data_IF_808658575679
#
_entry.id   IF_808658575679
#
_cell.length_a   1.000
_cell.length_b   1.000
_cell.length_c   1.000
_cell.angle_alpha   90.00
_cell.angle_beta   90.00
_cell.angle_gamma   90.00
#
_symmetry.space_group_name_H-M   'P 1'
#
loop_
_entity.id
_entity.type
_entity.pdbx_description
1 polymer ?
#
# COMPACT_ATOMS: atom_id res chain seq x y z
N UNK A 1 16.14 -3.28 43.42
CA UNK A 1 17.12 -3.36 42.33
C UNK A 1 16.06 -4.11 40.66
N UNK A 2 15.94 -3.17 40.17
CA UNK A 2 15.30 -3.71 38.58
C UNK A 2 14.20 -5.34 38.78
N UNK A 3 12.79 -4.71 38.38
CA UNK A 3 12.45 -5.37 37.43
C UNK A 3 11.59 -4.09 36.68
N UNK A 4 12.35 -4.03 35.29
CA UNK A 4 12.08 -3.00 34.33
C UNK A 4 11.99 -4.64 33.06
N UNK A 5 10.80 -5.32 32.81
CA UNK A 5 10.71 -6.16 31.85
C UNK A 5 10.34 -4.62 30.50
N UNK A 6 10.99 -5.85 29.30
CA UNK A 6 10.66 -5.22 28.24
C UNK A 6 9.45 -4.74 27.38
N UNK A 7 8.37 -5.22 28.33
CA UNK A 7 6.96 -5.24 28.24
C UNK A 7 6.29 -4.05 28.97
N UNK A 8 7.01 -3.32 30.01
CA UNK A 8 6.90 -1.99 30.41
C UNK A 8 7.69 -1.20 30.12
N UNK A 9 8.59 -0.96 29.40
CA UNK A 9 9.44 0.08 28.54
C UNK A 9 8.46 -0.06 27.19
N UNK A 10 7.86 -1.06 26.42
CA UNK A 10 6.92 -0.80 25.16
C UNK A 10 5.73 -0.01 25.76
N UNK A 11 5.33 -0.27 26.75
CA UNK A 11 4.24 0.57 27.32
C UNK A 11 4.03 1.51 27.34
N UNK A 12 5.10 2.04 28.02
CA UNK A 12 5.92 3.54 28.09
C UNK A 12 6.32 4.34 26.56
N UNK A 13 6.57 3.18 25.92
CA UNK A 13 6.92 3.81 24.32
C UNK A 13 5.32 4.33 23.60
N UNK A 14 4.94 3.29 23.87
CA UNK A 14 3.34 3.65 22.76
C UNK A 14 2.63 4.52 23.89
N UNK A 15 2.70 4.70 25.40
CA UNK A 15 1.97 5.87 25.92
C UNK A 15 2.53 7.16 25.51
N UNK A 16 3.96 7.04 25.21
CA UNK A 16 4.91 8.67 24.84
C UNK A 16 4.15 8.61 23.36
N UNK A 17 4.15 7.92 22.10
CA UNK A 17 4.11 7.75 21.19
C UNK A 17 2.16 8.63 21.05
N UNK A 18 1.51 7.89 21.81
CA UNK A 18 0.13 8.50 21.49
C UNK A 18 0.12 10.02 22.13
N UNK A 19 0.20 10.19 23.88
CA UNK A 19 0.46 11.29 23.86
C UNK A 19 0.98 12.39 22.82
N UNK A 20 2.50 11.78 22.18
CA UNK A 20 2.91 13.16 21.62
C UNK A 20 2.28 13.13 20.15
N UNK A 21 1.61 11.97 19.77
CA UNK A 21 0.51 12.46 18.27
C UNK A 21 -0.67 13.60 18.89
N UNK A 22 -1.43 13.37 20.21
CA UNK A 22 -2.29 14.17 20.98
C UNK A 22 -2.06 15.23 20.73
N UNK A 23 -1.12 15.76 21.80
CA UNK A 23 -0.81 17.07 21.60
C UNK A 23 -0.07 17.85 20.59
N UNK A 24 0.59 17.10 19.44
CA UNK A 24 1.10 17.54 18.00
C UNK A 24 -0.21 17.98 17.55
N UNK A 25 -0.99 17.58 17.35
CA UNK A 25 -2.32 17.90 17.13
C UNK A 25 -2.86 18.72 16.89
N UNK A 26 -3.21 18.77 19.09
CA UNK A 26 -3.63 19.84 19.55
C UNK A 26 -2.84 21.50 19.37
N UNK A 27 -1.57 21.23 19.28
CA UNK A 27 -0.73 22.46 19.21
C UNK A 27 -1.29 23.03 17.99
N UNK A 28 -1.53 22.10 17.02
CA UNK A 28 -1.66 22.64 15.42
C UNK A 28 -3.27 23.25 15.77
N UNK A 29 -4.00 22.68 16.00
CA UNK A 29 -5.24 23.29 16.34
C UNK A 29 -5.58 24.72 17.09
N UNK A 30 -4.49 25.11 17.90
CA UNK A 30 -4.71 26.16 18.75
C UNK A 30 -3.30 27.51 17.73
N UNK A 31 -2.76 26.54 16.91
CA UNK A 31 -2.00 27.56 15.50
C UNK A 31 -0.80 27.72 15.44
N UNK A 32 0.02 26.49 17.24
CA UNK A 32 0.99 26.07 17.19
C UNK A 32 1.89 25.44 16.06
N UNK A 33 2.79 24.47 16.64
CA UNK A 33 3.54 23.47 15.43
C UNK A 33 3.14 22.38 16.37
N UNK A 34 3.24 21.00 15.25
CA UNK A 34 2.69 19.82 15.87
C UNK A 34 3.94 19.57 16.53
N UNK A 35 5.55 19.41 15.75
CA UNK A 35 6.26 19.09 16.76
C UNK A 35 6.59 19.26 17.98
N UNK A 36 6.64 20.47 18.32
CA UNK A 36 6.52 21.39 19.74
C UNK A 36 5.77 20.87 20.53
N UNK A 37 4.22 20.50 20.37
CA UNK A 37 2.89 19.89 20.82
C UNK A 37 3.86 18.13 21.02
N UNK A 38 4.00 17.53 20.04
CA UNK A 38 4.18 16.24 20.02
C UNK A 38 5.26 15.53 21.46
N UNK A 39 6.71 16.84 20.88
CA UNK A 39 7.71 16.96 21.94
C UNK A 39 7.17 17.02 23.32
N UNK A 40 6.68 18.00 23.71
CA UNK A 40 6.24 18.37 24.82
C UNK A 40 5.53 17.49 25.23
N UNK A 41 4.25 16.83 24.52
CA UNK A 41 3.09 15.86 25.21
C UNK A 41 4.14 14.86 25.23
N UNK A 42 4.56 13.70 24.50
CA UNK A 42 5.16 13.07 24.42
C UNK A 42 6.03 12.58 26.17
N UNK A 43 7.09 13.69 25.92
CA UNK A 43 7.90 13.98 27.39
C UNK A 43 7.12 13.95 28.52
N UNK A 44 5.90 14.77 28.57
CA UNK A 44 4.62 14.51 29.68
C UNK A 44 3.74 13.54 29.46
N UNK A 45 3.82 12.37 28.80
CA UNK A 45 3.20 11.32 29.00
C UNK A 45 3.22 10.39 30.02
N UNK A 46 4.02 10.19 31.17
CA UNK A 46 5.01 9.34 31.76
C UNK A 46 3.62 9.77 33.31
N UNK A 47 2.76 10.77 32.91
CA UNK A 47 2.12 11.27 34.02
C UNK A 47 0.69 11.19 33.94
N UNK A 48 0.04 10.59 32.79
CA UNK A 48 -1.48 10.38 32.14
C UNK A 48 -1.86 9.43 31.96
N UNK A 49 -3.33 9.14 32.29
CA UNK A 49 -4.22 7.59 31.82
C UNK A 49 -3.97 7.95 29.94
N UNK A 50 -4.34 6.85 29.42
CA UNK A 50 -4.50 6.93 27.82
C UNK A 50 -6.14 7.09 27.67
N UNK A 51 -6.25 8.26 26.70
CA UNK A 51 -7.65 8.28 26.30
C UNK A 51 -7.76 7.17 25.05
N UNK A 52 -8.34 6.42 25.03
CA UNK A 52 -9.00 5.32 24.23
C UNK A 52 -10.02 6.26 22.68
N UNK A 53 -9.43 6.27 21.75
CA UNK A 53 -9.14 7.09 20.60
C UNK A 53 -10.68 6.38 20.01
N UNK A 54 -11.69 6.01 19.90
CA UNK A 54 -12.80 5.25 19.02
C UNK A 54 -13.09 6.45 18.25
N UNK A 55 -12.77 6.22 16.68
CA UNK A 55 -13.32 7.29 15.19
C UNK A 55 -13.66 6.05 15.04
N UNK A 56 -15.22 5.85 14.80
CA UNK A 56 -16.05 5.51 13.18
C UNK A 56 -16.26 5.96 12.35
N UNK A 57 -16.68 5.15 11.60
CA UNK A 57 -17.76 5.15 10.12
C UNK A 57 -16.37 6.34 9.49
N UNK A 58 -16.70 6.66 7.77
CA UNK A 58 -15.69 7.33 6.89
C UNK A 58 -15.66 8.49 7.59
N UNK A 59 -15.67 9.32 8.19
CA UNK A 59 -15.27 10.34 8.59
C UNK A 59 -13.86 10.45 10.02
N UNK A 60 -14.41 9.26 10.69
CA UNK A 60 -13.45 8.88 11.77
C UNK A 60 -12.26 8.40 11.32
N UNK A 61 -12.42 7.37 10.05
CA UNK A 61 -11.17 6.94 9.01
C UNK A 61 -10.47 8.14 8.10
N UNK A 62 -11.06 9.24 7.91
CA UNK A 62 -10.51 9.77 6.96
C UNK A 62 -9.34 11.07 8.47
N UNK A 63 -10.23 11.40 9.49
CA UNK A 63 -9.30 11.78 10.45
C UNK A 63 -8.08 10.84 10.70
N UNK A 64 -7.99 9.65 11.17
CA UNK A 64 -7.10 8.66 10.92
C UNK A 64 -6.39 9.08 10.36
N UNK A 65 -6.45 8.64 8.90
CA UNK A 65 -5.47 9.05 7.94
C UNK A 65 -4.79 10.26 7.99
N UNK A 66 -5.41 11.38 8.26
CA UNK A 66 -4.82 12.87 8.48
C UNK A 66 -3.94 12.90 9.38
N UNK A 67 -4.26 12.19 10.69
CA UNK A 67 -3.49 12.21 11.67
C UNK A 67 -1.67 11.05 11.40
N UNK A 68 -2.08 10.11 10.43
CA UNK A 68 -1.10 9.61 10.17
C UNK A 68 -0.20 9.86 9.38
N UNK A 69 -0.80 10.38 8.08
CA UNK A 69 0.05 11.21 7.13
C UNK A 69 0.70 12.96 7.70
N UNK A 70 0.04 13.21 8.44
CA UNK A 70 0.64 14.44 8.89
C UNK A 70 2.06 13.73 10.10
N UNK A 71 1.69 12.83 10.58
CA UNK A 71 2.96 12.86 11.42
C UNK A 71 4.42 12.16 10.74
N UNK A 72 3.74 11.23 9.83
CA UNK A 72 4.91 10.63 8.87
C UNK A 72 5.61 12.00 7.93
N UNK A 73 4.86 13.02 7.75
CA UNK A 73 5.70 13.85 7.16
C UNK A 73 6.08 15.28 7.42
N UNK A 74 6.09 15.06 9.16
CA UNK A 74 6.67 15.85 10.42
C UNK A 74 7.91 14.79 10.46
N UNK A 75 7.86 13.77 10.75
CA UNK A 75 8.89 12.75 10.87
C UNK A 75 9.83 12.97 9.65
N UNK A 76 9.61 12.87 8.30
CA UNK A 76 10.45 13.20 7.44
C UNK A 76 11.23 14.77 6.96
N UNK A 77 10.81 15.73 7.77
CA UNK A 77 11.25 16.76 7.73
C UNK A 77 10.12 17.77 7.10
N UNK A 78 8.72 17.29 6.81
CA UNK A 78 7.99 18.04 6.03
C UNK A 78 6.65 18.80 7.10
N UNK A 79 5.53 19.52 6.62
CA UNK A 79 4.70 20.60 7.81
C UNK A 79 3.91 19.18 7.87
N UNK A 80 3.43 18.97 9.24
CA UNK A 80 2.21 18.14 9.57
C UNK A 80 0.72 18.43 8.98
N UNK A 81 0.73 19.52 9.04
CA UNK A 81 -0.66 20.25 7.94
C UNK A 81 -0.67 19.36 6.75
N UNK A 82 0.23 19.51 6.09
CA UNK A 82 0.42 19.45 4.29
C UNK A 82 0.26 17.68 4.47
N UNK A 83 0.81 17.03 5.03
CA UNK A 83 0.94 15.66 5.36
C UNK A 83 -0.63 15.22 5.77
N UNK A 84 -0.88 15.93 6.47
CA UNK A 84 -2.50 15.73 7.37
C UNK A 84 -3.96 15.88 5.93
N UNK A 85 -3.28 17.05 5.24
CA UNK A 85 -4.32 17.43 4.51
C UNK A 85 -4.43 16.51 2.93
N UNK A 86 -3.39 16.32 2.82
CA UNK A 86 -2.70 15.16 2.00
C UNK A 86 -3.08 13.62 2.15
N UNK A 87 -3.28 13.48 3.23
CA UNK A 87 -3.53 11.68 3.72
C UNK A 87 -5.16 11.75 3.83
N UNK A 88 -5.43 12.72 4.33
CA UNK A 88 -7.37 12.70 4.70
C UNK A 88 -7.86 12.94 3.06
N UNK A 89 -7.51 13.36 2.43
CA UNK A 89 -7.43 13.78 0.84
C UNK A 89 -7.32 12.63 -0.09
N UNK A 90 -6.64 12.23 0.08
CA UNK A 90 -6.71 10.45 -0.71
C UNK A 90 -7.11 9.50 0.21
N UNK A 91 -7.74 9.67 1.56
CA UNK A 91 -8.49 8.37 2.22
C UNK A 91 -10.50 8.94 1.42
N UNK A 92 -10.30 10.21 1.57
CA UNK A 92 -11.66 10.68 0.69
C UNK A 92 -11.98 10.32 -0.13
N UNK A 93 -10.54 10.93 -1.62
CA UNK A 93 -10.58 10.42 -2.57
C UNK A 93 -10.91 8.79 -2.95
N UNK A 94 -9.78 8.04 -1.92
CA UNK A 94 -9.88 6.34 -2.63
C UNK A 94 -10.99 5.89 -2.26
N UNK A 95 -11.74 6.59 -1.16
CA UNK A 95 -13.29 6.02 -0.99
C UNK A 95 -13.98 6.77 -1.94
N UNK A 96 -13.95 7.61 -2.87
CA UNK A 96 -14.89 8.19 -3.32
C UNK A 96 -14.44 7.74 -5.08
N UNK A 97 -13.08 7.17 -5.28
CA UNK A 97 -13.42 6.21 -6.21
C UNK A 97 -13.46 4.92 -6.04
N UNK A 98 -13.44 4.15 -4.69
CA UNK A 98 -13.81 2.83 -4.29
C UNK A 98 -15.38 3.44 -4.31
N UNK A 99 -15.94 3.91 -4.38
CA UNK A 99 -17.71 4.39 -4.33
C UNK A 99 -17.52 4.41 -5.95
N UNK A 100 -16.91 5.20 -6.77
CA UNK A 100 -17.29 5.80 -8.11
C UNK A 100 -16.63 4.65 -9.12
N UNK A 101 -15.79 3.48 -8.66
CA UNK A 101 -15.47 2.44 -9.47
C UNK A 101 -17.28 1.32 -9.10
N UNK A 102 -17.93 1.25 -8.49
CA UNK A 102 -19.13 0.78 -8.86
C UNK A 102 -20.23 1.05 -9.52
N UNK A 103 -19.67 2.47 -10.17
CA UNK A 103 -20.90 2.90 -10.90
C UNK A 103 -20.40 3.58 -12.47
N UNK A 104 -18.99 3.74 -12.90
CA UNK A 104 -18.92 4.37 -14.22
C UNK A 104 -17.09 4.14 -14.95
N UNK A 105 -16.73 3.27 -15.64
CA UNK A 105 -16.21 3.42 -16.42
C UNK A 105 -13.99 3.55 -16.32
N UNK A 106 -13.66 1.87 -16.69
CA UNK A 106 -12.98 2.12 -17.94
C UNK A 106 -11.47 2.55 -17.81
N UNK A 107 -10.08 1.32 -18.08
CA UNK A 107 -10.29 0.36 -18.29
C UNK A 107 -9.31 -0.62 -17.48
N UNK A 108 -9.43 -2.22 -17.27
CA UNK A 108 -8.73 -3.15 -18.02
C UNK A 108 -10.36 -4.28 -18.07
N UNK A 109 -10.99 -3.58 -18.67
CA UNK A 109 -12.56 -4.07 -19.19
C UNK A 109 -12.16 -5.27 -20.53
N UNK A 110 -11.56 -6.60 -20.49
CA UNK A 110 -11.64 -7.82 -21.21
C UNK A 110 -10.70 -8.41 -19.98
N UNK A 111 -11.35 -9.69 -19.66
CA UNK A 111 -10.52 -10.55 -19.08
C UNK A 111 -9.01 -11.11 -19.57
N UNK A 112 -8.16 -11.15 -18.70
CA UNK A 112 -6.41 -10.94 -18.90
C UNK A 112 -6.43 -11.99 -20.22
N UNK A 113 -5.65 -11.34 -21.47
CA UNK A 113 -5.87 -12.32 -22.63
C UNK A 113 -5.20 -13.41 -22.46
N UNK A 114 -4.15 -13.45 -21.27
CA UNK A 114 -3.20 -14.94 -21.20
C UNK A 114 -4.03 -16.01 -20.45
N UNK A 115 -4.30 -16.72 -21.22
CA UNK A 115 -4.86 -18.13 -20.74
C UNK A 115 -4.11 -18.53 -19.28
N UNK A 116 -5.03 -19.32 -18.41
CA UNK A 116 -4.08 -19.67 -17.33
C UNK A 116 -3.42 -20.95 -17.51
N UNK A 117 -2.12 -20.88 -16.77
CA UNK A 117 -0.88 -21.82 -16.78
C UNK A 117 -0.01 -22.10 -15.97
N UNK A 118 -0.70 -23.14 -15.25
CA UNK A 118 -0.10 -23.57 -14.05
C UNK A 118 0.80 -24.57 -13.94
N UNK A 119 1.75 -24.44 -14.82
CA UNK A 119 2.92 -25.61 -15.40
C UNK A 119 4.32 -25.53 -14.74
N UNK A 120 4.14 -24.01 -14.46
CA UNK A 120 5.52 -23.22 -14.00
C UNK A 120 5.42 -23.38 -12.50
N UNK A 121 4.47 -23.59 -11.75
CA UNK A 121 3.95 -24.18 -10.57
C UNK A 121 4.99 -24.56 -9.83
N UNK A 122 5.92 -24.32 -8.37
CA UNK A 122 7.01 -25.82 -8.47
C UNK A 122 6.71 -26.48 -7.75
N UNK A 123 5.44 -26.61 -7.14
CA UNK A 123 4.75 -27.94 -6.25
C UNK A 123 3.03 -28.01 -6.47
N UNK A 124 2.78 -29.04 -6.69
CA UNK A 124 1.29 -29.17 -6.62
C UNK A 124 0.24 -28.65 -5.40
N UNK A 125 1.21 -28.64 -3.92
CA UNK A 125 0.66 -28.19 -2.80
C UNK A 125 0.04 -26.54 -3.28
N UNK A 126 1.43 -25.80 -3.69
CA UNK A 126 1.54 -24.42 -4.49
C UNK A 126 0.53 -24.50 -5.14
N UNK A 127 0.60 -25.43 -6.37
CA UNK A 127 -0.44 -25.01 -7.19
C UNK A 127 -1.82 -25.15 -6.68
N UNK A 128 -2.25 -26.04 -5.60
CA UNK A 128 -3.43 -26.16 -5.01
C UNK A 128 -3.93 -24.97 -4.10
N UNK A 129 -3.00 -23.71 -3.65
CA UNK A 129 -3.10 -23.35 -3.29
C UNK A 129 -3.34 -21.70 -3.91
N UNK A 130 -2.54 -21.55 -5.41
CA UNK A 130 -3.51 -21.16 -6.23
C UNK A 130 -4.24 -21.28 -7.00
N UNK A 131 -5.24 -22.01 -7.10
CA UNK A 131 -6.74 -22.42 -7.57
C UNK A 131 -7.68 -22.19 -6.19
N UNK A 132 -7.25 -22.18 -4.73
CA UNK A 132 -7.77 -22.48 -3.64
C UNK A 132 -8.63 -20.80 -3.85
N UNK A 133 -10.10 -21.30 -3.10
CA UNK A 133 -11.54 -20.65 -2.91
C UNK A 133 -10.85 -19.62 -1.74
N UNK A 134 -9.90 -20.30 -0.38
CA UNK A 134 -9.89 -19.52 0.93
C UNK A 134 -8.75 -18.56 0.36
N UNK A 135 -9.13 -17.29 0.76
CA UNK A 135 -8.04 -16.39 0.62
C UNK A 135 -6.95 -16.82 1.31
N UNK A 136 -6.79 -17.00 2.99
CA UNK A 136 -5.69 -17.63 3.22
C UNK A 136 -4.56 -18.19 2.64
N UNK A 137 -4.95 -19.48 1.79
CA UNK A 137 -4.30 -19.95 0.88
C UNK A 137 -3.63 -19.15 -0.49
N UNK A 138 -4.50 -18.35 -0.91
CA UNK A 138 -4.19 -17.64 -1.98
C UNK A 138 -2.97 -16.47 -1.64
N UNK A 139 -3.29 -15.98 -0.08
CA UNK A 139 -2.04 -15.34 0.63
C UNK A 139 -0.98 -15.85 0.64
N UNK A 140 -1.11 -17.21 1.08
CA UNK A 140 0.25 -18.43 1.34
C UNK A 140 0.93 -18.93 0.04
N UNK A 141 0.70 -18.43 -0.84
CA UNK A 141 0.88 -18.99 -2.23
C UNK A 141 1.74 -17.46 -2.73
N UNK A 142 1.34 -16.64 -2.32
CA UNK A 142 1.75 -14.89 -2.60
C UNK A 142 2.63 -14.85 -1.51
N UNK A 143 2.98 -15.46 -0.33
CA UNK A 143 4.43 -15.27 0.67
C UNK A 143 5.28 -16.50 0.00
N UNK A 144 5.10 -17.48 -0.40
CA UNK A 144 5.76 -18.61 -1.11
C UNK A 144 6.45 -18.28 -2.33
N UNK A 145 5.35 -16.99 -3.60
CA UNK A 145 6.18 -16.58 -4.83
C UNK A 145 7.01 -15.49 -4.08
N UNK A 146 7.05 -14.66 -3.01
CA UNK A 146 7.75 -13.55 -2.54
C UNK A 146 9.40 -14.15 -2.26
N UNK A 147 9.10 -15.30 -1.27
CA UNK A 147 10.48 -15.94 -1.29
C UNK A 147 11.47 -16.62 -2.34
N UNK A 148 10.36 -17.13 -3.08
CA UNK A 148 10.97 -18.34 -4.05
C UNK A 148 12.07 -16.61 -5.28
N UNK A 149 11.06 -16.27 -5.94
CA UNK A 149 11.06 -15.03 -6.78
C UNK A 149 12.05 -13.83 -6.30
N UNK A 150 12.49 -13.84 -4.91
CA UNK A 150 13.41 -13.19 -4.22
C UNK A 150 12.98 -11.79 -3.55
N UNK A 151 11.73 -11.50 -3.76
CA UNK A 151 11.14 -10.30 -3.79
C UNK A 151 11.62 -9.20 -2.83
N UNK A 152 12.45 -7.83 -2.59
CA UNK A 152 12.56 -7.31 -1.99
C UNK A 152 11.51 -6.87 -1.14
N UNK A 153 11.54 -6.84 -0.04
CA UNK A 153 10.24 -6.08 0.89
C UNK A 153 11.03 -5.24 1.19
N UNK A 154 10.24 -4.00 1.32
CA UNK A 154 11.16 -2.66 1.85
C UNK A 154 10.81 -2.61 3.05
N UNK A 155 11.32 -2.02 3.95
CA UNK A 155 11.26 -1.82 5.18
C UNK A 155 9.88 -1.68 5.95
N UNK A 156 9.38 -1.29 5.11
CA UNK A 156 7.66 -0.34 5.45
C UNK A 156 6.91 -2.01 6.23
N UNK A 157 5.81 -1.89 6.84
CA UNK A 157 5.00 -2.83 7.15
C UNK A 157 4.09 -2.41 6.20
N UNK A 158 3.47 -3.84 5.62
CA UNK A 158 2.25 -3.70 4.79
C UNK A 158 1.82 -5.33 4.75
N UNK A 159 0.26 -4.89 4.75
CA UNK A 159 -0.53 -5.99 5.21
C UNK A 159 -0.93 -6.39 3.46
N UNK A 160 -0.88 -7.98 3.39
CA UNK A 160 -0.78 -8.82 2.10
C UNK A 160 -2.09 -9.53 2.32
N UNK A 161 -2.82 -9.11 1.43
CA UNK A 161 -4.82 -9.74 1.01
C UNK A 161 -4.80 -9.95 -0.37
N UNK A 162 -6.06 -10.95 -0.14
CA UNK A 162 -6.67 -11.47 -1.24
C UNK A 162 -8.24 -10.61 -1.64
N UNK A 163 -8.62 -11.01 -2.78
CA UNK A 163 -10.05 -9.97 -2.94
C UNK A 163 -10.50 -10.88 -4.09
N UNK A 164 -11.33 -11.91 -3.97
CA UNK A 164 -11.96 -12.72 -4.83
C UNK A 164 -12.74 -11.94 -5.59
N UNK A 165 -13.26 -10.83 -5.50
CA UNK A 165 -14.20 -9.74 -6.42
C UNK A 165 -13.10 -9.04 -7.02
N UNK A 166 -11.85 -8.86 -6.43
CA UNK A 166 -10.87 -7.48 -7.59
C UNK A 166 -10.58 -8.01 -9.09
N UNK A 167 -10.97 -7.15 -9.92
CA UNK A 167 -10.96 -7.18 -10.98
C UNK A 167 -9.56 -7.20 -11.35
N UNK A 168 -8.07 -6.46 -10.87
CA UNK A 168 -6.88 -6.37 -11.49
C UNK A 168 -6.23 -7.28 -10.79
N UNK A 169 -5.26 -7.23 -11.07
CA UNK A 169 -4.06 -8.20 -10.56
C UNK A 169 -3.64 -8.17 -8.81
N UNK A 170 -3.32 -6.87 -9.43
CA UNK A 170 -3.04 -6.47 -7.83
C UNK A 170 -2.97 -5.11 -7.59
N UNK A 171 -3.34 -4.27 -6.19
CA UNK A 171 -3.51 -3.15 -5.83
C UNK A 171 -2.79 -2.61 -4.77
N UNK A 172 -2.18 -1.27 -4.55
CA UNK A 172 -1.34 -1.04 -3.78
C UNK A 172 -2.20 -0.27 -3.13
N UNK A 173 -2.78 0.26 -1.85
CA UNK A 173 -3.46 1.31 -0.97
C UNK A 173 -2.69 1.38 0.18
N UNK A 174 -2.92 2.67 0.88
CA UNK A 174 -2.71 3.19 2.21
C UNK A 174 -4.06 3.44 2.46
N UNK A 175 -4.63 2.93 3.49
CA UNK A 175 -5.82 3.05 4.04
C UNK A 175 -6.04 2.25 5.55
N UNK A 176 -5.50 3.21 6.82
CA UNK A 176 -5.04 3.12 8.05
C UNK A 176 -3.70 2.26 8.29
N UNK A 177 -3.31 1.67 7.04
CA UNK A 177 -1.65 0.77 6.90
C UNK A 177 -1.80 0.60 5.53
N UNK A 178 -0.19 0.15 5.25
CA UNK A 178 -0.49 0.17 3.86
C UNK A 178 -0.47 -1.18 2.98
N UNK A 179 -1.41 -1.39 2.45
CA UNK A 179 -1.81 -2.79 2.21
C UNK A 179 -1.26 -3.24 0.45
N UNK A 180 -1.05 -4.61 0.33
CA UNK A 180 -1.24 -4.77 -1.49
C UNK A 180 -2.42 -6.26 -1.17
N UNK A 181 -3.33 -5.78 -2.17
CA UNK A 181 -4.42 -6.89 -2.00
C UNK A 181 -4.25 -7.65 -3.88
N UNK A 182 -4.14 -8.99 -3.80
CA UNK A 182 -4.06 -9.37 -5.06
C UNK A 182 -5.81 -9.62 -5.03
N UNK A 183 -5.97 -9.42 -6.74
CA UNK A 183 -7.22 -10.20 -7.35
C UNK A 183 -6.87 -11.67 -8.11
N UNK A 184 -8.02 -12.66 -8.64
CA UNK A 184 -7.73 -13.44 -9.25
C UNK A 184 -7.07 -13.80 -10.68
N UNK A 185 -6.92 -12.50 -10.87
CA UNK A 185 -5.78 -12.76 -12.36
C UNK A 185 -4.71 -12.52 -11.86
N UNK A 186 -4.18 -12.18 -10.58
CA UNK A 186 -2.20 -12.42 -10.42
C UNK A 186 -2.18 -13.86 -10.24
N UNK A 187 -2.99 -14.88 -10.27
CA UNK A 187 -2.97 -16.38 -9.82
C UNK A 187 -2.58 -17.21 -11.17
N UNK A 188 -2.86 -16.37 -12.36
CA UNK A 188 -3.29 -17.04 -13.74
C UNK A 188 -1.64 -18.14 -13.67
N UNK A 189 -0.74 -17.40 -13.52
CA UNK A 189 0.46 -18.11 -13.77
C UNK A 189 1.79 -18.06 -13.07
N UNK A 190 2.42 -19.37 -12.53
CA UNK A 190 3.70 -18.69 -11.59
C UNK A 190 4.68 -17.11 -11.80
N UNK A 191 4.85 -17.08 -13.19
CA UNK A 191 5.34 -16.13 -13.32
C UNK A 191 4.68 -14.50 -13.28
N UNK A 192 3.09 -14.72 -13.55
CA UNK A 192 2.99 -13.92 -13.45
C UNK A 192 2.17 -13.53 -11.84
N UNK A 193 2.09 -14.22 -11.60
CA UNK A 193 2.12 -14.26 -9.96
C UNK A 193 3.17 -13.30 -9.23
N UNK A 194 4.40 -13.87 -9.49
CA UNK A 194 5.93 -12.88 -9.83
C UNK A 194 5.72 -11.84 -9.77
N UNK A 195 5.32 -11.55 -11.20
CA UNK A 195 5.97 -10.26 -12.03
C UNK A 195 4.72 -9.07 -11.24
N UNK A 196 3.50 -9.75 -10.42
CA UNK A 196 2.36 -8.55 -10.13
C UNK A 196 3.10 -8.35 -8.49
N UNK A 197 3.45 -9.47 -7.82
CA UNK A 197 4.12 -8.94 -6.64
C UNK A 197 5.51 -8.28 -6.81
N UNK A 198 6.14 -8.27 -7.34
CA UNK A 198 7.32 -7.34 -7.80
C UNK A 198 6.65 -5.87 -8.18
N UNK A 199 5.72 -6.08 -8.70
CA UNK A 199 5.32 -4.55 -9.09
C UNK A 199 4.87 -3.53 -8.12
N UNK A 200 3.52 -4.33 -7.52
CA UNK A 200 3.11 -3.78 -5.91
C UNK A 200 4.04 -4.06 -4.87
N UNK A 201 5.36 -4.73 -4.81
CA UNK A 201 6.21 -3.97 -3.50
C UNK A 201 7.16 -3.72 -3.87
N UNK A 202 8.04 -4.24 -4.92
CA UNK A 202 9.14 -3.45 -5.18
C UNK A 202 9.20 -2.00 -5.64
N UNK A 203 8.04 -1.53 -6.61
CA UNK A 203 8.15 -0.63 -7.23
C UNK A 203 6.76 0.28 -6.12
N UNK A 204 5.39 -0.24 -6.36
CA UNK A 204 4.42 0.58 -5.22
C UNK A 204 4.49 1.23 -4.14
N UNK A 205 4.70 0.26 -3.23
CA UNK A 205 5.01 -0.08 -1.77
C UNK A 205 5.98 0.67 -1.54
N UNK A 206 7.26 0.72 -2.28
CA UNK A 206 8.87 1.45 -2.43
C UNK A 206 8.26 2.79 -2.69
N UNK A 207 7.73 3.20 -3.84
CA UNK A 207 6.86 4.54 -4.10
C UNK A 207 6.30 5.54 -2.73
N UNK A 208 5.49 4.84 -1.90
CA UNK A 208 4.66 5.05 -1.12
C UNK A 208 5.59 5.35 0.31
N UNK A 209 6.75 4.12 0.35
CA UNK A 209 7.78 4.41 1.26
C UNK A 209 8.62 6.06 0.95
N UNK A 210 9.17 5.63 0.13
CA UNK A 210 9.94 6.88 -0.71
C UNK A 210 9.32 8.27 -0.84
N UNK A 211 8.51 8.29 -1.78
CA UNK A 211 7.71 9.65 -2.01
C UNK A 211 6.46 10.20 -1.71
N UNK A 212 6.11 8.96 -0.77
CA UNK A 212 4.72 9.57 -0.42
C UNK A 212 3.63 8.85 -1.33
N UNK A 213 2.57 8.94 -0.53
CA UNK A 213 0.87 8.67 -1.27
C UNK A 213 0.96 9.73 -2.42
N UNK A 214 0.16 9.71 -3.47
CA UNK A 214 0.21 10.44 -4.28
C UNK A 214 -0.44 11.56 -4.16
N UNK A 215 0.33 12.93 -4.60
CA UNK A 215 0.02 14.12 -4.32
C UNK A 215 -0.83 15.10 -5.12
N UNK A 216 -1.70 13.87 -5.84
CA UNK A 216 -2.62 14.99 -6.94
C UNK A 216 -1.88 15.59 -8.12
N UNK A 217 -0.66 15.56 -8.55
CA UNK A 217 0.18 16.22 -9.61
C UNK A 217 -0.86 15.37 -10.62
N UNK A 218 -0.81 16.58 -11.81
CA UNK A 218 -1.57 15.45 -13.23
C UNK A 218 -0.47 15.29 -14.10
N UNK A 219 -1.25 13.42 -14.24
CA UNK A 219 0.02 12.26 -14.83
C UNK A 219 0.32 11.62 -13.03
N UNK A 220 0.76 11.96 -12.58
CA UNK A 220 1.96 11.58 -11.30
C UNK A 220 0.99 9.50 -11.78
N UNK A 221 0.00 9.75 -11.29
CA UNK A 221 -0.38 7.99 -11.59
C UNK A 221 -0.17 7.14 -12.45
N UNK A 222 -0.24 8.09 -13.78
CA UNK A 222 0.53 7.02 -15.02
C UNK A 222 1.94 7.43 -15.36
N UNK A 223 2.86 7.75 -14.77
CA UNK A 223 3.89 7.89 -14.48
C UNK A 223 4.60 6.82 -13.32
N UNK A 224 3.85 6.52 -12.59
CA UNK A 224 4.04 5.62 -11.07
C UNK A 224 3.79 3.84 -11.86
N UNK A 225 3.00 4.11 -12.63
CA UNK A 225 2.34 2.71 -13.50
C UNK A 225 3.21 2.55 -14.21
N UNK A 226 3.52 3.55 -15.59
CA UNK A 226 4.88 3.76 -16.38
C UNK A 226 6.02 2.58 -15.49
N UNK A 227 6.71 3.42 -14.78
CA UNK A 227 7.75 2.97 -13.77
C UNK A 227 7.51 1.51 -13.34
N UNK A 228 6.16 1.05 -12.79
CA UNK A 228 6.00 0.05 -12.66
C UNK A 228 6.33 -1.43 -13.64
N UNK A 229 5.63 -0.87 -14.69
CA UNK A 229 5.29 -1.76 -16.38
C UNK A 229 6.90 -1.87 -16.47
N UNK A 230 7.72 -0.84 -16.94
CA UNK A 230 8.97 -1.04 -17.03
C UNK A 230 9.86 -1.84 -15.62
N UNK A 231 9.75 -1.64 -14.90
CA UNK A 231 10.38 -2.26 -13.90
C UNK A 231 9.86 -4.36 -14.58
N UNK A 232 8.90 -4.28 -14.85
CA UNK A 232 8.47 -5.83 -15.18
C UNK A 232 9.22 -6.16 -16.44
N UNK A 233 8.99 -5.28 -16.89
CA UNK A 233 9.84 -5.80 -18.69
C UNK A 233 11.23 -5.90 -18.02
N UNK A 234 12.06 -5.29 -17.01
CA UNK A 234 13.43 -6.20 -17.14
C UNK A 234 13.38 -6.68 -16.43
N UNK A 235 12.57 -7.09 -15.31
CA UNK A 235 12.37 -8.27 -14.75
C UNK A 235 11.47 -9.76 -15.36
N UNK A 236 11.42 -9.55 -15.78
CA UNK A 236 10.53 -10.25 -16.90
C UNK A 236 11.59 -11.90 -16.99
N UNK A 237 12.64 -11.87 -17.16
CA UNK A 237 13.70 -12.69 -17.21
C UNK A 237 13.49 -13.58 -15.18
N UNK A 238 13.74 -12.63 -14.96
CA UNK A 238 13.95 -13.29 -13.46
C UNK A 238 12.63 -13.89 -12.81
N UNK A 239 11.32 -13.41 -13.32
CA UNK A 239 10.13 -13.56 -12.78
C UNK A 239 9.51 -15.13 -13.86
N UNK A 240 10.31 -15.49 -14.96
CA UNK A 240 10.36 -16.46 -15.85
C UNK A 240 8.67 -15.81 -16.88
N UNK A 241 8.94 -14.96 -17.35
CA UNK A 241 7.85 -14.39 -18.10
C UNK A 241 7.70 -14.57 -19.01
N UNK A 242 6.54 -15.21 -19.75
CA UNK A 242 6.57 -15.63 -21.18
C UNK A 242 6.87 -14.45 -22.30
N UNK A 243 7.06 -14.69 -23.57
CA UNK A 243 6.57 -13.78 -25.03
C UNK A 243 5.33 -12.17 -25.02
N UNK A 244 4.20 -13.56 -24.64
CA UNK A 244 2.81 -13.03 -24.34
C UNK A 244 2.70 -12.25 -22.88
N UNK A 245 3.41 -12.76 -22.06
CA UNK A 245 3.25 -11.84 -20.57
C UNK A 245 3.83 -10.35 -20.73
N UNK A 246 5.23 -10.71 -21.43
CA UNK A 246 5.91 -9.52 -21.80
C UNK A 246 4.84 -8.51 -22.80
N UNK A 247 4.52 -8.45 -23.77
CA UNK A 247 3.92 -7.97 -24.34
C UNK A 247 2.58 -7.32 -24.09
N UNK A 248 1.91 -8.12 -23.25
CA UNK A 248 0.96 -7.32 -22.34
C UNK A 248 1.19 -6.21 -21.40
N UNK A 249 2.54 -6.68 -20.47
CA UNK A 249 3.23 -5.57 -20.06
C UNK A 249 3.78 -4.33 -20.90
N UNK A 250 4.33 -4.52 -22.24
CA UNK A 250 4.67 -3.08 -22.87
C UNK A 250 3.13 -2.47 -23.20
N UNK A 251 1.97 -3.39 -23.51
CA UNK A 251 0.82 -2.50 -24.19
C UNK A 251 0.32 -2.03 -23.00
N UNK A 252 0.50 -2.07 -21.39
CA UNK A 252 0.11 -1.74 -20.90
C UNK A 252 0.99 -0.60 -19.94
N UNK A 253 2.44 -0.21 -19.87
CA UNK A 253 3.16 0.26 -20.19
C UNK A 253 2.46 1.56 -20.62
N UNK A 254 2.59 1.37 -23.03
CA UNK A 254 2.20 2.37 -23.93
C UNK A 254 0.65 2.79 -23.60
N UNK A 255 0.02 2.20 -23.04
CA UNK A 255 -1.42 3.02 -22.46
C UNK A 255 -1.48 3.91 -21.53
N UNK A 256 -0.38 3.74 -20.16
CA UNK A 256 -0.30 4.77 -19.59
C UNK A 256 0.56 6.32 -19.76
N UNK A 257 1.53 5.67 -20.82
CA UNK A 257 2.10 6.56 -21.82
C UNK A 257 1.63 7.64 -22.76
N UNK A 258 0.62 6.81 -23.15
CA UNK A 258 -0.20 7.87 -24.28
C UNK A 258 -0.99 8.67 -23.45
N UNK A 259 -1.61 8.22 -22.11
CA UNK A 259 -2.66 9.15 -21.43
C UNK A 259 -1.31 10.33 -20.56
N UNK A 260 -0.33 10.30 -20.74
CA UNK A 260 0.70 11.05 -20.11
C UNK A 260 0.79 12.09 -20.96
N UNK A 261 0.51 11.54 -22.52
CA UNK A 261 0.83 12.63 -23.89
C UNK A 261 -0.10 13.33 -24.23
N UNK A 262 -1.47 13.22 -23.33
CA UNK A 262 -2.54 14.01 -23.96
C UNK A 262 -3.14 13.26 -24.99
N UNK A 263 -2.23 11.91 -25.86
CA UNK A 263 -3.17 11.50 -26.51
C UNK A 263 -4.40 10.37 -26.39
N UNK A 264 -5.39 10.67 -26.88
CA UNK A 264 -6.75 9.60 -26.82
C UNK A 264 -6.96 9.18 -28.21
#
# INVERSE_FOLDING_TARGET
MSITTSEGMAAYAKLALVSGVTGGVMAELQGGRFGNGFVSAGASAVLSPIPEVAAEGAAGQTVIAAVIGGTVSELSGGKFANGAIAAAFQFAVGRSIAARRTSEASGDGGGDPIPEDLSGVPTDRLRAMMTSSDPADRVGAARQAIAYFKIKVPGARYELRYDGNLKYRGLTELNGGLSVTLGPPAYRSWSQLGATLGHEIEVHVAQFTVDGPMGGKPGEYDRREVSAYEYNIRQSSRFGNSQPEIEVMKNLRDYHLNRLQGNR
#
